data_IF_498461346268
#
_entry.id   IF_498461346268
#
_cell.length_a   1.000
_cell.length_b   1.000
_cell.length_c   1.000
_cell.angle_alpha   90.00
_cell.angle_beta   90.00
_cell.angle_gamma   90.00
#
_symmetry.space_group_name_H-M   'P 1'
#
loop_
_entity.id
_entity.type
_entity.pdbx_description
1 polymer ?
#
# COMPACT_ATOMS: atom_id res chain seq x y z
N UNK A 1 6.82 11.23 -10.14
CA UNK A 1 7.08 9.93 -8.64
C UNK A 1 7.24 8.27 -9.31
N UNK A 2 8.16 7.74 -9.63
CA UNK A 2 8.20 6.51 -9.87
C UNK A 2 8.41 5.66 -8.36
N UNK A 3 7.68 4.39 -8.45
CA UNK A 3 7.53 3.20 -7.77
C UNK A 3 8.03 2.28 -8.50
N UNK A 4 9.32 1.15 -7.51
CA UNK A 4 9.74 -0.42 -8.21
C UNK A 4 9.27 -0.65 -6.78
N UNK A 5 8.57 -1.70 -6.59
CA UNK A 5 8.54 -2.69 -5.74
C UNK A 5 9.10 -3.89 -5.79
N UNK A 6 9.42 -4.91 -4.90
CA UNK A 6 9.68 -6.46 -5.32
C UNK A 6 9.10 -7.01 -3.76
N UNK A 7 8.31 -7.89 -3.74
CA UNK A 7 7.59 -8.66 -2.47
C UNK A 7 8.08 -9.94 -2.39
N UNK A 8 8.43 -10.46 -1.54
CA UNK A 8 8.71 -11.98 -1.31
C UNK A 8 8.00 -12.86 -0.23
N UNK A 9 6.92 -13.05 -0.07
CA UNK A 9 6.43 -14.22 0.78
C UNK A 9 7.16 -15.17 1.32
N UNK A 10 7.91 -15.13 2.31
CA UNK A 10 8.53 -16.12 2.98
C UNK A 10 7.97 -17.34 3.70
N UNK A 11 7.04 -17.29 4.43
CA UNK A 11 6.09 -18.11 5.04
C UNK A 11 5.10 -17.65 4.86
N UNK A 12 3.68 -18.04 5.00
CA UNK A 12 2.27 -17.51 4.92
C UNK A 12 1.92 -16.80 5.99
N UNK A 13 2.62 -16.83 6.69
CA UNK A 13 2.32 -15.49 8.15
C UNK A 13 3.60 -13.97 7.39
N UNK A 14 4.82 -14.44 6.48
CA UNK A 14 5.74 -13.47 6.91
C UNK A 14 5.86 -13.25 5.27
N UNK A 15 5.33 -11.61 4.70
CA UNK A 15 5.81 -10.89 3.75
C UNK A 15 7.10 -10.17 3.78
N UNK A 16 7.70 -9.92 3.26
CA UNK A 16 8.92 -8.70 3.20
C UNK A 16 9.21 -7.81 1.31
N UNK A 17 9.07 -6.63 1.66
CA UNK A 17 8.82 -5.71 0.00
C UNK A 17 10.24 -5.03 0.31
N UNK A 18 11.05 -4.69 -0.60
CA UNK A 18 12.03 -3.13 -0.42
C UNK A 18 10.82 -2.72 -1.62
N UNK A 19 10.77 -1.71 -1.43
CA UNK A 19 10.40 -0.17 -2.16
C UNK A 19 11.32 0.54 -2.76
N UNK A 20 11.31 0.89 -3.74
CA UNK A 20 12.79 2.08 -4.31
C UNK A 20 11.47 3.10 -4.64
N UNK A 21 11.32 4.68 -4.42
CA UNK A 21 11.15 5.52 -4.86
C UNK A 21 11.69 6.40 -5.25
N UNK A 22 11.74 6.97 -6.91
CA UNK A 22 12.48 8.05 -7.13
C UNK A 22 11.20 9.55 -7.56
N UNK A 23 11.73 10.62 -6.59
CA UNK A 23 11.04 11.41 -6.98
C UNK A 23 11.53 12.19 -7.77
N UNK A 24 10.61 12.97 -8.80
CA UNK A 24 11.36 14.14 -9.98
C UNK A 24 11.85 15.03 -8.55
N UNK A 25 12.87 15.78 -9.72
CA UNK A 25 13.69 16.59 -9.51
C UNK A 25 12.55 18.12 -8.97
N UNK A 26 12.52 18.20 -7.91
CA UNK A 26 12.44 19.68 -7.57
C UNK A 26 13.24 20.47 -7.57
N UNK A 27 12.99 22.07 -8.26
CA UNK A 27 13.85 23.28 -8.44
C UNK A 27 14.41 22.70 -6.87
N UNK A 28 16.05 23.25 -6.74
CA UNK A 28 16.63 22.87 -5.36
C UNK A 28 16.23 23.56 -4.70
N UNK A 29 15.56 22.98 -3.48
CA UNK A 29 14.81 23.90 -2.61
C UNK A 29 16.45 24.60 -1.94
N UNK A 30 16.58 25.46 -1.94
CA UNK A 30 17.35 26.09 -0.91
C UNK A 30 17.82 25.75 0.01
N UNK A 31 16.57 25.18 0.90
CA UNK A 31 16.69 24.84 2.55
C UNK A 31 17.57 23.40 2.43
N UNK A 32 17.61 22.57 1.07
CA UNK A 32 18.34 21.13 1.51
C UNK A 32 19.91 21.16 0.81
N UNK A 33 19.76 22.15 0.30
CA UNK A 33 21.79 22.26 0.29
C UNK A 33 21.75 21.33 -1.46
N UNK A 34 23.41 21.99 -2.06
CA UNK A 34 23.38 21.77 -3.21
C UNK A 34 23.86 19.87 -3.50
N UNK A 35 23.70 19.10 -2.31
CA UNK A 35 23.75 17.93 -2.47
C UNK A 35 22.97 16.98 -2.77
N UNK A 36 21.98 17.29 -2.56
CA UNK A 36 20.52 16.70 -2.74
C UNK A 36 20.68 16.31 -4.91
N UNK A 37 20.90 16.90 -5.49
CA UNK A 37 20.69 16.41 -7.22
C UNK A 37 22.10 15.65 -7.72
N UNK A 38 21.70 14.39 -8.19
CA UNK A 38 22.70 13.68 -8.76
C UNK A 38 21.98 13.79 -10.47
N UNK A 39 22.55 14.23 -11.54
CA UNK A 39 22.02 14.48 -12.39
C UNK A 39 22.26 13.25 -13.28
N UNK A 40 23.62 12.98 -13.41
CA UNK A 40 24.25 12.10 -14.04
C UNK A 40 23.26 10.51 -13.60
N UNK A 41 23.05 10.36 -12.42
CA UNK A 41 22.68 9.08 -11.79
C UNK A 41 21.64 8.94 -12.38
N UNK A 42 20.42 10.48 -11.95
CA UNK A 42 19.02 9.54 -11.78
C UNK A 42 18.05 10.55 -12.92
N UNK A 43 19.21 11.61 -13.71
CA UNK A 43 18.14 12.50 -14.74
C UNK A 43 17.15 13.29 -14.11
N UNK A 44 16.01 13.06 -14.43
CA UNK A 44 14.62 13.86 -13.97
C UNK A 44 14.53 13.67 -12.09
N UNK A 45 15.13 12.92 -11.38
CA UNK A 45 15.01 12.52 -10.37
C UNK A 45 16.21 13.28 -9.80
N UNK A 46 15.89 13.54 -8.34
CA UNK A 46 16.88 14.16 -7.35
C UNK A 46 17.04 12.95 -6.38
N UNK A 47 15.67 12.38 -6.08
CA UNK A 47 15.92 11.73 -4.72
C UNK A 47 15.45 10.26 -5.43
N UNK A 48 16.39 8.96 -4.44
CA UNK A 48 16.00 8.15 -4.04
C UNK A 48 15.38 7.79 -3.25
N UNK A 49 14.09 7.34 -2.43
CA UNK A 49 14.05 6.57 -1.25
C UNK A 49 14.00 5.12 -1.39
N UNK A 50 14.78 4.69 -0.79
CA UNK A 50 15.25 2.99 -0.59
C UNK A 50 14.20 2.55 0.82
N UNK A 51 13.14 1.43 0.86
CA UNK A 51 12.35 1.30 2.22
C UNK A 51 12.14 -0.24 2.33
N UNK A 52 12.33 -0.85 3.27
CA UNK A 52 11.78 -1.86 3.32
C UNK A 52 10.59 -2.26 4.24
N UNK A 53 9.57 -2.86 3.55
CA UNK A 53 8.52 -3.20 4.56
C UNK A 53 8.36 -4.67 4.90
N UNK A 54 7.59 -4.77 5.98
CA UNK A 54 7.38 -6.00 6.58
C UNK A 54 6.27 -6.06 6.55
N UNK A 55 5.36 -7.44 6.50
CA UNK A 55 4.50 -7.81 6.78
C UNK A 55 3.63 -8.76 7.46
N UNK A 56 3.14 -8.93 8.88
CA UNK A 56 2.77 -9.91 9.78
C UNK A 56 1.49 -10.37 9.54
N UNK A 57 1.05 -11.63 8.81
CA UNK A 57 -0.22 -11.83 9.41
C UNK A 57 -0.57 -12.68 10.81
N UNK A 58 -0.77 -12.28 11.89
CA UNK A 58 -0.89 -12.25 13.54
C UNK A 58 -1.64 -13.53 13.27
N UNK A 59 -2.91 -13.15 12.66
CA UNK A 59 -4.31 -14.20 12.80
C UNK A 59 -4.93 -13.99 11.67
N UNK A 60 -5.13 -15.70 10.84
CA UNK A 60 -5.86 -15.65 9.98
C UNK A 60 -7.36 -15.86 9.85
N UNK A 61 -8.13 -15.37 8.93
CA UNK A 61 -9.22 -15.35 8.79
C UNK A 61 -9.98 -16.63 9.18
N UNK A 62 -10.89 -16.90 9.81
CA UNK A 62 -11.56 -18.04 9.85
C UNK A 62 -10.92 -18.99 10.67
N UNK A 63 -9.59 -19.08 11.64
CA UNK A 63 -8.81 -19.32 12.40
C UNK A 63 -9.64 -20.49 13.06
N UNK A 64 -10.36 -19.88 14.05
CA UNK A 64 -11.22 -20.10 14.90
C UNK A 64 -12.15 -20.50 15.16
N UNK A 65 -13.28 -19.29 14.72
CA UNK A 65 -14.60 -19.42 14.06
C UNK A 65 -14.56 -18.60 12.87
N UNK A 66 -15.85 -19.07 11.44
CA UNK A 66 -15.92 -18.36 10.73
C UNK A 66 -16.07 -16.55 10.62
N UNK A 67 -16.50 -16.02 11.88
CA UNK A 67 -16.42 -15.07 11.86
C UNK A 67 -15.53 -13.87 12.22
N UNK A 68 -14.25 -14.74 12.84
CA UNK A 68 -13.10 -14.41 13.17
C UNK A 68 -12.46 -13.77 11.60
N UNK A 69 -11.56 -12.11 12.13
CA UNK A 69 -11.28 -12.00 10.85
C UNK A 69 -9.66 -11.99 11.13
N UNK A 70 -8.89 -11.72 9.69
CA UNK A 70 -7.22 -11.27 9.43
C UNK A 70 -7.04 -10.58 10.51
N UNK A 71 -5.78 -10.64 10.93
CA UNK A 71 -5.29 -9.25 11.46
C UNK A 71 -3.53 -9.77 11.06
N UNK A 72 -3.52 -8.21 10.28
CA UNK A 72 -1.76 -8.18 10.05
C UNK A 72 -1.54 -6.72 10.60
N UNK A 73 -0.24 -6.70 11.04
CA UNK A 73 0.67 -5.88 11.36
C UNK A 73 1.54 -5.43 10.31
N UNK A 74 2.05 -4.42 10.05
CA UNK A 74 2.93 -4.01 8.97
C UNK A 74 3.53 -3.13 9.68
N UNK A 75 4.86 -3.17 9.08
CA UNK A 75 5.85 -1.67 9.08
C UNK A 75 6.22 -1.71 7.99
N UNK A 76 6.39 -0.10 7.66
CA UNK A 76 7.41 0.55 6.33
C UNK A 76 8.56 1.10 6.82
N UNK A 77 9.46 0.79 6.71
CA UNK A 77 10.94 1.57 6.87
C UNK A 77 11.24 1.92 8.19
N UNK A 78 10.49 0.73 9.11
CA UNK A 78 10.78 0.66 10.79
C UNK A 78 12.10 1.00 11.26
N UNK A 79 12.94 0.60 10.45
CA UNK A 79 14.46 0.80 10.88
C UNK A 79 15.41 2.15 10.85
N UNK A 80 14.76 2.81 10.23
CA UNK A 80 15.03 3.66 9.53
C UNK A 80 14.82 5.15 10.52
N UNK A 81 16.12 5.18 11.34
CA UNK A 81 16.10 5.94 12.62
C UNK A 81 16.63 7.76 12.31
N UNK A 82 16.60 8.00 10.45
CA UNK A 82 17.40 9.11 10.62
C UNK A 82 16.53 10.48 10.24
N UNK A 83 15.29 10.05 10.73
CA UNK A 83 14.34 11.41 10.63
C UNK A 83 13.87 11.54 12.76
N UNK A 84 14.45 12.31 13.13
CA UNK A 84 14.94 12.76 14.19
C UNK A 84 13.94 14.28 14.15
N UNK A 85 12.56 14.66 15.16
CA UNK A 85 12.07 15.93 15.20
C UNK A 85 12.95 17.18 15.14
N UNK A 86 13.09 18.09 14.13
CA UNK A 86 14.34 19.35 13.73
C UNK A 86 15.58 18.73 13.73
N UNK A 87 16.02 17.60 12.97
CA UNK A 87 16.95 17.04 12.17
C UNK A 87 16.80 17.72 11.26
N UNK A 88 17.69 18.45 10.43
CA UNK A 88 18.03 19.13 9.06
C UNK A 88 18.14 17.71 8.13
N UNK A 89 17.29 16.89 7.27
CA UNK A 89 17.52 15.91 6.98
C UNK A 89 18.70 16.04 5.86
N UNK A 90 19.71 14.78 6.95
CA UNK A 90 21.00 14.43 6.32
C UNK A 90 20.65 13.35 5.39
N UNK A 91 20.64 14.24 4.33
CA UNK A 91 20.42 13.29 2.53
C UNK A 91 21.58 12.99 2.51
N UNK A 92 22.71 12.74 2.85
CA UNK A 92 23.92 12.57 2.41
C UNK A 92 24.11 10.88 2.04
N UNK A 93 23.42 10.54 3.16
CA UNK A 93 23.49 8.86 2.90
C UNK A 93 22.13 9.18 1.76
N UNK A 94 22.09 8.21 0.59
CA UNK A 94 21.25 7.55 -0.23
C UNK A 94 20.56 6.65 0.33
N UNK A 95 20.34 6.50 1.84
CA UNK A 95 19.82 5.84 2.59
C UNK A 95 18.66 5.97 3.01
N UNK A 96 17.31 5.95 2.80
CA UNK A 96 16.40 6.13 3.84
C UNK A 96 16.19 7.31 4.29
N UNK A 97 14.99 8.17 3.75
CA UNK A 97 14.92 9.73 4.38
C UNK A 97 13.29 9.89 5.03
N UNK A 98 13.36 8.58 5.16
CA UNK A 98 12.27 7.87 6.41
C UNK A 98 10.74 8.83 6.06
N UNK A 99 10.65 8.93 4.64
CA UNK A 99 9.13 8.73 3.83
C UNK A 99 8.00 8.50 4.35
N UNK A 100 8.42 6.93 4.20
CA UNK A 100 7.61 6.07 4.88
C UNK A 100 7.15 5.42 6.34
N UNK A 101 8.18 6.00 6.78
CA UNK A 101 8.53 5.16 8.31
C UNK A 101 6.97 5.22 9.01
N UNK A 102 6.26 4.67 8.91
CA UNK A 102 4.82 3.87 9.33
C UNK A 102 5.03 2.55 9.99
N UNK A 103 4.10 2.34 10.78
CA UNK A 103 3.43 1.37 11.27
C UNK A 103 1.72 0.96 11.05
N UNK A 104 0.86 0.23 10.48
CA UNK A 104 -0.41 -0.09 10.62
C UNK A 104 -0.48 -1.38 11.29
N UNK A 105 -1.77 -1.48 11.93
CA UNK A 105 -2.44 -2.89 12.32
C UNK A 105 -3.88 -2.38 11.22
N UNK A 106 -4.05 -3.77 10.60
CA UNK A 106 -5.31 -4.11 9.60
C UNK A 106 -6.00 -5.23 9.91
N UNK A 107 -7.28 -5.24 10.07
CA UNK A 107 -8.20 -6.26 10.04
C UNK A 107 -9.18 -6.42 8.84
N UNK A 108 -8.85 -7.23 8.51
CA UNK A 108 -9.69 -7.58 7.22
C UNK A 108 -11.11 -8.62 7.78
N UNK A 109 -11.97 -8.79 7.12
CA UNK A 109 -13.26 -9.97 7.11
C UNK A 109 -13.66 -9.95 5.51
N UNK A 110 -13.81 -10.89 4.91
CA UNK A 110 -14.58 -11.30 4.17
C UNK A 110 -16.17 -11.79 4.58
N UNK A 111 -17.05 -11.62 3.61
CA UNK A 111 -18.68 -11.53 3.84
C UNK A 111 -19.24 -12.85 2.47
N UNK A 112 -18.87 -13.50 2.25
CA UNK A 112 -19.22 -13.97 0.92
C UNK A 112 -21.20 -14.41 0.73
N UNK A 113 -21.65 -14.03 -0.43
CA UNK A 113 -23.06 -13.45 -0.94
C UNK A 113 -23.08 -14.26 -1.78
N UNK A 114 -23.70 -16.03 -1.59
CA UNK A 114 -23.81 -17.22 -2.06
C UNK A 114 -24.55 -16.54 -3.77
N UNK A 115 -24.08 -16.84 -4.61
CA UNK A 115 -24.54 -16.82 -6.66
C UNK A 115 -24.53 -15.21 -6.64
N UNK A 116 -23.99 -14.20 -5.98
CA UNK A 116 -23.87 -13.01 -5.90
C UNK A 116 -22.39 -12.05 -5.63
N UNK A 117 -21.49 -12.40 -4.78
CA UNK A 117 -20.08 -11.92 -5.20
C UNK A 117 -19.68 -12.30 -3.49
N UNK A 118 -18.75 -11.43 -3.07
CA UNK A 118 -18.24 -11.51 -2.41
C UNK A 118 -17.94 -10.10 -1.38
N UNK A 119 -18.09 -9.83 -0.41
CA UNK A 119 -17.17 -8.20 0.42
C UNK A 119 -16.30 -8.83 1.27
N UNK A 120 -15.72 -7.65 0.63
CA UNK A 120 -13.97 -7.37 1.74
C UNK A 120 -14.39 -6.29 2.45
N UNK A 121 -13.94 -6.27 3.73
CA UNK A 121 -14.41 -4.89 4.41
C UNK A 121 -12.65 -4.84 5.60
N UNK A 122 -12.78 -4.12 5.23
CA UNK A 122 -11.44 -3.61 5.79
C UNK A 122 -11.41 -2.32 6.57
N UNK A 123 -10.29 -2.61 7.50
CA UNK A 123 -10.54 -1.40 8.78
C UNK A 123 -8.65 -1.66 8.93
N UNK A 124 -8.46 -0.63 9.31
CA UNK A 124 -6.53 -0.32 9.66
C UNK A 124 -6.68 0.88 10.96
N UNK A 125 -5.77 0.78 11.25
CA UNK A 125 -5.01 2.25 12.54
C UNK A 125 -3.77 2.35 11.64
N UNK A 126 -3.50 3.15 10.81
CA UNK A 126 -2.30 3.77 10.95
C UNK A 126 -1.38 5.01 11.24
N UNK A 127 0.34 4.54 11.62
CA UNK A 127 0.74 5.61 12.58
C UNK A 127 2.09 5.92 11.40
N UNK A 128 1.91 7.16 11.39
CA UNK A 128 3.25 7.24 10.30
C UNK A 128 3.95 8.15 11.75
N UNK A 129 5.28 7.96 11.61
CA UNK A 129 6.62 9.30 12.65
C UNK A 129 6.15 10.49 12.24
N UNK A 130 6.25 11.01 10.71
CA UNK A 130 6.09 12.38 10.13
C UNK A 130 4.60 12.56 10.56
N UNK A 131 4.47 13.33 11.14
CA UNK A 131 2.58 14.23 11.46
C UNK A 131 2.27 14.45 10.22
N UNK A 132 3.06 15.20 9.47
CA UNK A 132 2.63 16.00 7.86
C UNK A 132 2.21 15.41 6.93
N UNK A 133 2.40 14.00 7.43
CA UNK A 133 2.56 12.97 5.96
C UNK A 133 0.43 12.53 5.90
N UNK A 134 0.02 12.68 5.03
CA UNK A 134 -1.68 11.53 5.07
C UNK A 134 -1.00 10.68 5.41
N UNK A 135 -2.04 9.30 5.73
CA UNK A 135 -1.97 8.51 6.31
C UNK A 135 -1.81 8.31 7.54
N UNK A 136 -1.87 9.12 8.66
CA UNK A 136 -2.23 8.97 9.99
C UNK A 136 -2.97 8.82 10.95
N UNK A 137 -3.59 7.90 11.16
CA UNK A 137 -5.21 8.07 12.19
C UNK A 137 -5.87 6.52 11.31
N UNK A 138 -7.07 6.21 11.38
CA UNK A 138 -8.33 5.40 11.03
C UNK A 138 -8.29 5.73 9.74
N UNK A 139 -8.23 4.34 9.16
CA UNK A 139 -8.53 3.85 7.39
C UNK A 139 -9.52 2.74 7.26
N UNK A 140 -10.58 3.00 6.39
CA UNK A 140 -11.55 2.08 6.40
C UNK A 140 -11.66 1.88 4.73
N UNK A 141 -11.74 0.63 4.52
CA UNK A 141 -11.79 0.04 2.99
C UNK A 141 -13.10 -0.38 3.19
N UNK A 142 -13.65 -0.80 1.31
CA UNK A 142 -14.64 -2.37 1.20
C UNK A 142 -13.98 -2.50 -0.13
N UNK A 143 -14.30 -3.62 -0.67
CA UNK A 143 -14.31 -4.05 -1.88
C UNK A 143 -15.76 -5.25 -2.20
N UNK A 144 -15.91 -4.78 -3.40
CA UNK A 144 -16.79 -5.87 -3.86
C UNK A 144 -16.62 -6.98 -5.12
N UNK A 145 -16.26 -8.25 -5.07
CA UNK A 145 -16.24 -8.82 -6.40
C UNK A 145 -17.08 -9.84 -6.22
N UNK A 146 -17.28 -10.12 -7.44
CA UNK A 146 -19.02 -10.41 -8.20
C UNK A 146 -18.53 -12.04 -8.45
N UNK A 147 -19.49 -12.99 -7.97
CA UNK A 147 -19.17 -14.22 -8.30
C UNK A 147 -20.29 -14.86 -8.73
N UNK A 148 -20.90 -14.76 -9.97
CA UNK A 148 -22.45 -15.06 -10.63
C UNK A 148 -22.51 -16.59 -11.20
N UNK A 149 -23.32 -16.76 -11.41
CA UNK A 149 -22.99 -18.49 -12.30
C UNK A 149 -22.33 -17.85 -13.74
N UNK A 150 -21.36 -18.94 -13.82
CA UNK A 150 -20.70 -18.24 -15.24
C UNK A 150 -21.81 -18.95 -16.67
N UNK A 151 -23.40 -18.51 -16.93
CA UNK A 151 -24.00 -19.05 -17.50
C UNK A 151 -23.99 -18.33 -19.18
N UNK A 152 -23.79 -17.01 -18.94
CA UNK A 152 -23.56 -15.77 -19.78
C UNK A 152 -22.31 -15.05 -20.27
N UNK A 153 -22.15 -14.50 -21.41
CA UNK A 153 -20.40 -13.81 -21.30
C UNK A 153 -20.41 -12.40 -20.64
N UNK A 154 -21.81 -11.86 -20.48
CA UNK A 154 -22.18 -10.81 -19.28
C UNK A 154 -21.59 -11.05 -17.43
N UNK A 155 -21.87 -12.37 -17.56
CA UNK A 155 -21.76 -12.75 -16.13
C UNK A 155 -20.31 -13.35 -15.70
N UNK A 156 -19.66 -14.09 -16.67
CA UNK A 156 -18.14 -13.85 -17.57
C UNK A 156 -17.58 -13.09 -16.98
N UNK A 157 -18.02 -12.10 -17.52
CA UNK A 157 -17.00 -10.47 -17.76
C UNK A 157 -17.32 -10.09 -16.50
N UNK A 158 -18.04 -10.03 -15.56
CA UNK A 158 -18.46 -9.42 -14.17
C UNK A 158 -18.02 -9.66 -13.30
N UNK A 159 -17.41 -11.35 -13.38
CA UNK A 159 -16.60 -11.96 -12.23
C UNK A 159 -15.91 -11.44 -12.31
N UNK A 160 -14.79 -11.12 -13.41
CA UNK A 160 -13.61 -10.06 -13.37
C UNK A 160 -13.16 -9.25 -12.61
N UNK A 161 -14.49 -8.44 -12.32
CA UNK A 161 -14.94 -6.94 -11.66
C UNK A 161 -14.77 -6.98 -10.02
N UNK A 162 -13.83 -6.46 -9.89
CA UNK A 162 -13.60 -5.77 -8.36
C UNK A 162 -13.52 -4.45 -7.52
N UNK A 163 -14.71 -3.85 -7.23
CA UNK A 163 -15.35 -2.48 -6.86
C UNK A 163 -14.22 -2.18 -5.34
N UNK A 164 -13.87 -1.14 -5.42
CA UNK A 164 -13.30 -0.70 -4.28
C UNK A 164 -13.27 0.78 -4.07
N UNK A 165 -13.77 0.73 -2.92
CA UNK A 165 -13.48 2.27 -2.08
C UNK A 165 -12.94 2.27 -0.73
N UNK A 166 -12.26 3.53 -0.25
CA UNK A 166 -11.50 3.41 0.99
C UNK A 166 -11.90 5.37 1.54
N UNK A 167 -11.15 5.08 3.04
CA UNK A 167 -11.22 6.46 3.46
C UNK A 167 -9.34 6.44 4.05
N UNK A 168 -8.89 6.98 3.23
CA UNK A 168 -7.36 6.82 4.02
C UNK A 168 -6.69 7.63 4.91
N UNK A 169 -8.12 7.97 5.89
CA UNK A 169 -8.24 9.46 7.34
C UNK A 169 -7.92 10.90 6.75
N UNK A 170 -7.81 11.03 5.33
CA UNK A 170 -7.80 12.14 4.48
C UNK A 170 -8.83 12.48 3.68
N UNK A 171 -9.17 11.42 2.61
CA UNK A 171 -9.74 11.36 1.56
C UNK A 171 -10.47 10.08 1.30
N UNK A 172 -11.65 10.15 0.06
CA UNK A 172 -12.07 8.48 0.01
C UNK A 172 -11.67 8.96 -1.36
N UNK A 173 -11.37 7.81 -2.11
CA UNK A 173 -10.76 7.27 -2.97
C UNK A 173 -11.65 5.74 -3.20
N UNK A 174 -12.18 6.10 -4.48
CA UNK A 174 -12.61 4.99 -5.34
C UNK A 174 -12.07 4.00 -6.54
N UNK A 175 -12.21 3.07 -6.83
CA UNK A 175 -11.62 2.22 -8.11
C UNK A 175 -12.14 1.14 -8.08
N UNK A 176 -11.84 0.32 -9.68
CA UNK A 176 -12.21 -1.12 -9.75
C UNK A 176 -10.97 -1.16 -9.94
N UNK A 177 -10.82 -2.68 -10.33
CA UNK A 177 -9.61 -3.69 -10.37
C UNK A 177 -10.76 -4.82 -11.48
N UNK A 178 -10.35 -4.88 -12.58
CA UNK A 178 -10.74 -6.27 -14.07
C UNK A 178 -9.48 -6.61 -13.91
N UNK A 179 -9.24 -8.12 -13.74
CA UNK A 179 -8.95 -8.85 -14.22
C UNK A 179 -8.91 -9.58 -15.66
N UNK A 180 -7.43 -9.69 -16.24
CA UNK A 180 -7.82 -10.29 -17.37
C UNK A 180 -7.10 -11.69 -17.34
N UNK A 181 -7.12 -12.61 -18.12
CA UNK A 181 -6.32 -13.82 -18.22
C UNK A 181 -5.98 -14.41 -16.93
N UNK A 182 -7.15 -14.88 -16.39
CA UNK A 182 -7.29 -15.60 -15.24
C UNK A 182 -6.08 -15.37 -14.27
N UNK A 183 -6.52 -13.58 -13.39
CA UNK A 183 -5.80 -12.99 -12.83
C UNK A 183 -4.11 -12.61 -12.83
N UNK A 184 -3.56 -12.93 -14.00
CA UNK A 184 -2.39 -12.98 -14.42
C UNK A 184 -1.92 -10.85 -14.72
N UNK A 185 -3.17 -10.68 -15.57
CA UNK A 185 -2.82 -9.39 -15.85
C UNK A 185 -4.26 -8.91 -14.92
N UNK A 186 -4.09 -7.82 -14.52
CA UNK A 186 -4.89 -6.61 -13.88
C UNK A 186 -4.82 -5.54 -14.38
N UNK A 187 -5.84 -4.84 -14.83
CA UNK A 187 -5.95 -3.46 -14.70
C UNK A 187 -6.81 -2.44 -13.63
N UNK A 188 -6.13 -1.69 -13.29
CA UNK A 188 -6.35 -0.89 -11.96
C UNK A 188 -6.84 0.46 -12.19
N UNK A 189 -7.61 1.26 -12.27
CA UNK A 189 -8.37 2.20 -12.57
C UNK A 189 -8.53 3.06 -10.83
N UNK A 190 -8.55 4.29 -10.34
CA UNK A 190 -8.08 4.66 -9.50
C UNK A 190 -9.47 6.41 -9.68
N UNK A 191 -9.55 6.60 -8.58
CA UNK A 191 -10.37 8.10 -8.70
C UNK A 191 -9.92 8.45 -7.19
N UNK A 192 -9.11 9.90 -7.12
CA UNK A 192 -9.06 10.61 -6.03
C UNK A 192 -9.37 11.61 -6.12
#
# INVERSE_FOLDING_TARGET
TFNYYFDITIFPWLEVSYICTLHKAMEVDPAYGPGFWVPSTYGKFVNQDRNFAVRLRLWKEGWWKPWTPQIVLGANDALNNSWTEGSKIEMSSATANGFYSRYYLAVTKHLSMKEVGEWGLHLAYVYNRRKDYPLNGPAIGANFRFSLSPTSFINKAINNLNLMAEYDSKSINCGFEYSFWKDYINAIVELN
#
